data_IF_431466991338
#
_entry.id   IF_431466991338
#
_cell.length_a   1.000
_cell.length_b   1.000
_cell.length_c   1.000
_cell.angle_alpha   90.00
_cell.angle_beta   90.00
_cell.angle_gamma   90.00
#
_symmetry.space_group_name_H-M   'P 1'
#
loop_
_entity.id
_entity.type
_entity.pdbx_description
1 polymer ?
#
# COMPACT_ATOMS: atom_id res chain seq x y z
N UNK A 1 5.56 -18.77 -3.45
CA UNK A 1 5.72 -17.34 -2.68
C UNK A 1 4.59 -16.75 -3.50
N UNK A 2 3.84 -16.05 -2.82
CA UNK A 2 2.68 -15.21 -3.11
C UNK A 2 4.17 -14.25 -4.20
N UNK A 3 3.04 -13.49 -5.41
CA UNK A 3 3.48 -13.18 -6.36
C UNK A 3 4.84 -11.41 -5.98
N UNK A 4 3.81 -10.73 -5.37
CA UNK A 4 4.36 -9.81 -4.60
C UNK A 4 5.32 -9.71 -3.74
N UNK A 5 5.38 -10.95 -2.82
CA UNK A 5 6.97 -11.00 -2.42
C UNK A 5 7.76 -11.69 -2.81
N UNK A 6 7.88 -12.18 -3.83
CA UNK A 6 8.97 -12.56 -5.19
C UNK A 6 9.60 -11.72 -5.73
N UNK A 7 8.36 -10.75 -5.81
CA UNK A 7 8.80 -9.38 -6.09
C UNK A 7 9.85 -8.68 -5.55
N UNK A 8 9.54 -8.31 -4.32
CA UNK A 8 10.33 -7.44 -3.77
C UNK A 8 11.46 -8.34 -3.30
N UNK A 9 11.63 -9.40 -3.10
CA UNK A 9 12.71 -10.35 -2.50
C UNK A 9 13.70 -9.88 -3.99
N UNK A 10 13.84 -10.70 -5.33
CA UNK A 10 14.38 -10.53 -6.40
C UNK A 10 14.79 -9.01 -6.09
N UNK A 11 14.04 -7.81 -6.03
CA UNK A 11 14.75 -6.51 -6.03
C UNK A 11 15.74 -6.56 -4.81
N UNK A 12 15.58 -6.54 -3.49
CA UNK A 12 16.69 -7.19 -2.61
C UNK A 12 18.02 -7.28 -2.90
N UNK A 13 17.32 -8.82 -3.45
CA UNK A 13 18.91 -9.92 -4.07
C UNK A 13 19.44 -8.87 -5.31
N UNK A 14 18.87 -8.64 -6.16
CA UNK A 14 19.27 -7.65 -7.18
C UNK A 14 20.09 -6.59 -6.68
N UNK A 15 19.57 -5.74 -6.05
CA UNK A 15 20.35 -4.45 -5.53
C UNK A 15 21.60 -5.18 -4.61
N UNK A 16 21.29 -6.13 -3.90
CA UNK A 16 22.65 -6.63 -3.41
C UNK A 16 23.29 -7.25 -3.83
N UNK A 17 23.17 -7.87 -5.38
CA UNK A 17 24.21 -8.24 -6.19
C UNK A 17 25.00 -7.22 -7.23
N UNK A 18 24.45 -5.94 -7.11
CA UNK A 18 24.79 -4.74 -7.79
C UNK A 18 25.59 -3.63 -6.65
N UNK A 19 25.46 -4.10 -5.22
CA UNK A 19 26.39 -3.04 -4.64
C UNK A 19 27.78 -3.11 -4.49
N UNK A 20 28.06 -2.15 -4.56
CA UNK A 20 29.25 -1.84 -3.68
C UNK A 20 29.24 -2.21 -2.34
N UNK A 21 30.44 -2.81 -1.62
CA UNK A 21 29.37 -3.86 -0.08
C UNK A 21 29.65 -3.13 0.76
N UNK A 22 28.63 -3.25 1.99
CA UNK A 22 28.21 -2.52 2.89
C UNK A 22 27.04 -1.73 2.40
N UNK A 23 26.10 -1.78 1.26
CA UNK A 23 24.85 -1.17 0.52
C UNK A 23 23.81 -1.59 1.10
N UNK A 24 23.18 -1.58 1.95
CA UNK A 24 21.59 -1.96 2.67
C UNK A 24 20.15 -1.79 2.42
N UNK A 25 19.73 -2.44 1.23
CA UNK A 25 18.35 -2.07 0.81
C UNK A 25 16.98 -2.43 1.16
N UNK A 26 15.60 -1.86 1.47
CA UNK A 26 14.60 -2.42 1.90
C UNK A 26 13.58 -1.97 0.46
N UNK A 27 12.95 -3.04 0.37
CA UNK A 27 11.85 -3.17 -0.78
C UNK A 27 10.40 -3.45 -0.43
N UNK A 28 9.65 -2.17 -0.07
CA UNK A 28 8.05 -2.14 -0.36
C UNK A 28 7.26 -2.54 -1.03
N UNK A 29 6.03 -3.09 -1.27
CA UNK A 29 5.44 -3.18 -2.32
C UNK A 29 3.93 -3.21 -2.03
N UNK A 30 3.15 -2.52 -2.98
CA UNK A 30 1.66 -2.56 -2.41
C UNK A 30 0.91 -2.69 -4.10
N UNK A 31 -0.18 -3.71 -3.95
CA UNK A 31 -1.29 -3.63 -4.89
C UNK A 31 -2.74 -3.79 -4.28
N UNK A 32 -3.37 -2.93 -5.23
CA UNK A 32 -4.85 -3.38 -4.12
C UNK A 32 -6.32 -2.24 -4.84
N UNK A 33 -7.41 -3.15 -4.73
CA UNK A 33 -8.46 -1.76 -5.21
C UNK A 33 -9.66 -0.98 -4.17
N UNK A 34 -9.48 -0.42 -4.69
CA UNK A 34 -10.80 0.58 -3.93
C UNK A 34 -11.65 1.53 -4.39
N UNK A 35 -12.86 0.88 -3.62
CA UNK A 35 -14.26 1.37 -4.55
C UNK A 35 -14.75 2.50 -3.17
N UNK A 36 -14.85 3.61 -3.92
CA UNK A 36 -15.72 4.87 -3.09
C UNK A 36 -17.01 5.47 -4.13
N UNK A 37 -18.16 5.19 -2.92
CA UNK A 37 -19.38 5.70 -3.55
C UNK A 37 -19.50 7.12 -2.60
N UNK A 38 -20.00 8.08 -3.20
CA UNK A 38 -20.86 9.26 -2.25
C UNK A 38 -22.11 9.89 -2.97
N UNK A 39 -23.20 9.74 -1.77
CA UNK A 39 -24.47 9.80 -2.15
C UNK A 39 -24.81 11.71 -1.70
N UNK A 40 -25.46 12.39 -2.49
CA UNK A 40 -26.29 13.78 -2.29
C UNK A 40 -27.44 13.64 -2.41
N UNK A 41 -28.33 14.13 -1.94
CA UNK A 41 -29.66 14.42 -2.09
C UNK A 41 -30.47 13.57 -3.33
N UNK A 42 -30.21 11.77 -2.57
CA UNK A 42 -30.70 10.88 -3.19
C UNK A 42 -30.51 10.12 -4.48
N UNK A 43 -29.41 11.02 -4.91
CA UNK A 43 -28.77 10.62 -6.21
C UNK A 43 -27.08 10.54 -5.63
N UNK A 44 -26.33 9.91 -6.80
CA UNK A 44 -24.73 9.42 -7.02
C UNK A 44 -24.25 10.95 -6.97
N UNK A 45 -23.03 11.17 -6.30
CA UNK A 45 -22.79 12.64 -6.64
C UNK A 45 -21.25 12.41 -7.22
N UNK A 46 -21.06 11.22 -6.57
CA UNK A 46 -19.77 10.95 -7.19
C UNK A 46 -19.34 9.19 -7.07
N UNK A 47 -18.44 8.49 -8.30
CA UNK A 47 -17.91 7.01 -7.63
C UNK A 47 -16.70 7.12 -8.17
N UNK A 48 -15.99 6.20 -7.44
CA UNK A 48 -14.51 5.67 -8.03
C UNK A 48 -14.35 4.41 -7.60
N UNK A 49 -13.51 4.03 -8.74
CA UNK A 49 -13.03 2.42 -8.52
C UNK A 49 -11.59 2.45 -9.15
N UNK A 50 -10.29 2.62 -8.30
CA UNK A 50 -8.62 2.57 -8.39
C UNK A 50 -8.27 1.31 -8.05
N UNK A 51 -7.68 1.11 -8.86
CA UNK A 51 -6.53 -0.22 -8.86
C UNK A 51 -5.13 0.87 -8.59
N UNK A 52 -4.61 0.29 -7.33
CA UNK A 52 -3.68 0.78 -7.11
C UNK A 52 -2.59 -0.24 -7.02
N UNK A 53 -1.35 0.35 -7.86
CA UNK A 53 0.14 -0.39 -7.35
C UNK A 53 1.21 0.20 -7.30
N UNK A 54 2.11 -0.17 -6.74
CA UNK A 54 3.36 0.75 -6.41
C UNK A 54 4.30 -0.34 -5.64
N UNK A 55 5.71 0.27 -5.81
CA UNK A 55 6.99 0.06 -5.01
C UNK A 55 7.31 1.18 -4.23
N UNK A 56 8.20 1.32 -3.37
CA UNK A 56 9.26 1.96 -2.38
C UNK A 56 10.47 1.47 -2.28
N UNK A 57 11.72 2.37 -2.31
CA UNK A 57 12.55 1.51 -2.29
C UNK A 57 13.66 2.08 -1.64
N UNK A 58 14.24 2.01 -0.39
CA UNK A 58 15.25 2.58 0.26
C UNK A 58 16.33 1.76 0.25
N UNK A 59 17.55 2.54 -0.13
CA UNK A 59 19.15 2.37 0.27
C UNK A 59 19.90 3.17 1.19
N UNK A 60 20.74 2.22 2.02
CA UNK A 60 21.49 2.91 2.61
C UNK A 60 23.22 2.61 2.55
N UNK A 61 23.81 3.17 2.46
CA UNK A 61 25.37 3.59 2.58
C UNK A 61 26.44 4.25 3.34
N UNK A 62 27.15 3.56 4.70
CA UNK A 62 28.15 4.29 5.22
C UNK A 62 27.20 5.87 5.70
N UNK A 63 26.04 5.57 6.10
CA UNK A 63 25.06 5.94 6.93
C UNK A 63 23.96 7.17 6.33
N UNK A 64 24.04 7.27 5.00
CA UNK A 64 23.38 8.02 3.93
C UNK A 64 21.88 7.31 3.17
N UNK A 65 21.00 7.87 3.75
CA UNK A 65 19.81 6.85 3.25
C UNK A 65 19.72 7.49 1.75
N UNK A 66 18.67 6.81 0.80
CA UNK A 66 18.11 7.18 -0.04
C UNK A 66 17.07 6.48 -0.51
N UNK A 67 15.72 7.13 -1.10
CA UNK A 67 14.68 6.54 -0.95
C UNK A 67 14.26 6.80 -2.60
N UNK A 68 13.35 6.46 -3.34
CA UNK A 68 12.41 6.39 -4.61
C UNK A 68 11.52 5.78 -4.44
N UNK A 69 10.37 6.17 -4.93
CA UNK A 69 8.76 5.15 -4.96
C UNK A 69 8.71 5.48 -7.09
N UNK A 70 7.79 4.58 -6.92
CA UNK A 70 7.13 4.37 -8.72
C UNK A 70 5.51 4.04 -8.11
N UNK A 71 4.23 4.12 -9.13
CA UNK A 71 2.97 3.58 -9.49
C UNK A 71 2.79 2.42 -10.18
N UNK A 72 4.21 2.06 -10.46
CA UNK A 72 4.17 0.91 -11.26
C UNK A 72 4.69 -0.16 -10.75
N UNK A 73 4.49 -1.95 -10.88
CA UNK A 73 5.41 -3.06 -10.53
C UNK A 73 6.37 -3.48 -11.97
N UNK A 74 5.92 -2.60 -12.59
CA UNK A 74 7.14 -3.17 -13.92
C UNK A 74 8.28 -3.37 -13.64
N UNK A 75 8.88 -4.63 -13.93
CA UNK A 75 10.41 -4.85 -13.88
C UNK A 75 11.65 -3.47 -14.35
N UNK A 76 11.30 -3.15 -15.39
CA UNK A 76 12.26 -2.44 -15.81
C UNK A 76 11.86 -0.94 -14.80
N UNK A 77 10.76 -0.31 -14.26
CA UNK A 77 10.29 0.82 -13.62
C UNK A 77 10.90 0.55 -12.54
N UNK A 78 10.62 -0.84 -11.59
CA UNK A 78 11.80 -1.07 -10.28
C UNK A 78 12.99 -1.15 -10.50
N UNK A 79 13.66 -1.13 -11.33
CA UNK A 79 14.95 -1.13 -11.51
C UNK A 79 15.26 0.34 -11.78
N UNK A 80 14.75 1.33 -12.76
CA UNK A 80 15.04 3.07 -12.60
C UNK A 80 14.83 3.32 -11.23
N UNK A 81 13.91 3.00 -10.33
CA UNK A 81 13.23 3.37 -9.09
C UNK A 81 14.59 3.28 -8.14
N UNK A 82 15.22 1.71 -8.58
CA UNK A 82 16.37 1.96 -7.55
C UNK A 82 17.58 2.27 -8.01
N UNK A 83 18.09 2.65 -9.38
CA UNK A 83 18.69 3.52 -9.37
C UNK A 83 18.36 5.23 -9.08
N UNK A 84 17.43 5.68 -8.98
CA UNK A 84 16.76 6.66 -8.63
C UNK A 84 17.03 6.64 -6.38
N UNK A 85 17.02 6.11 -6.28
CA UNK A 85 17.45 5.88 -4.55
C UNK A 85 18.84 6.05 -4.07
N UNK A 86 19.33 4.87 -5.28
CA UNK A 86 20.90 5.20 -5.12
C UNK A 86 21.56 6.80 -5.54
N UNK A 87 21.00 7.11 -6.11
CA UNK A 87 21.22 8.26 -6.73
C UNK A 87 20.94 9.72 -5.23
N UNK A 88 19.87 9.39 -5.44
CA UNK A 88 19.09 10.07 -3.97
C UNK A 88 19.80 10.20 -2.57
N UNK A 89 20.58 8.83 -2.47
CA UNK A 89 21.44 8.98 -1.47
C UNK A 89 22.67 9.33 -1.32
N UNK A 90 22.98 9.53 -2.22
CA UNK A 90 24.36 10.25 -2.72
C UNK A 90 23.86 12.04 -2.07
N UNK A 91 22.74 12.28 -1.95
CA UNK A 91 22.64 13.65 -1.73
C UNK A 91 22.32 13.50 -0.22
N UNK A 92 21.87 12.19 0.56
CA UNK A 92 21.21 12.19 1.90
C UNK A 92 22.88 12.27 2.86
N UNK A 93 22.37 13.15 4.03
CA UNK A 93 23.23 13.36 4.95
C UNK A 93 23.95 11.97 5.89
N UNK A 94 25.18 12.09 6.21
CA UNK A 94 25.48 10.53 7.03
C UNK A 94 25.12 11.22 8.38
N UNK A 95 23.97 9.66 8.81
CA UNK A 95 23.86 9.64 10.27
C UNK A 95 24.07 8.45 10.31
N UNK A 96 24.53 7.82 11.62
CA UNK A 96 24.82 6.72 12.55
C UNK A 96 23.90 6.08 12.85
N UNK A 97 22.81 6.65 13.12
CA UNK A 97 21.57 6.16 13.26
C UNK A 97 20.65 5.50 12.30
N UNK A 98 21.40 6.37 10.98
CA UNK A 98 20.36 5.53 9.51
C UNK A 98 20.94 3.88 9.45
N UNK A 99 19.98 3.17 9.62
CA UNK A 99 19.50 1.48 9.45
C UNK A 99 18.35 1.11 9.18
N UNK A 100 18.76 -0.43 8.64
CA UNK A 100 17.53 -1.36 8.89
C UNK A 100 17.12 -2.43 10.07
N UNK A 101 15.39 -2.34 9.97
CA UNK A 101 15.45 -3.31 10.64
C UNK A 101 16.06 -4.81 11.10
N UNK A 102 16.38 -5.16 11.63
CA UNK A 102 17.12 -6.99 11.88
C UNK A 102 16.05 -7.83 12.13
N UNK A 103 15.85 -9.06 11.51
CA UNK A 103 15.31 -9.70 12.48
C UNK A 103 15.55 -9.96 13.92
N UNK A 104 14.45 -10.28 14.52
CA UNK A 104 14.70 -10.36 16.29
C UNK A 104 14.21 -11.61 16.72
N UNK A 105 13.72 -12.53 15.73
CA UNK A 105 13.58 -13.67 16.09
C UNK A 105 12.56 -13.96 16.81
N UNK A 106 11.31 -12.88 16.98
CA UNK A 106 10.32 -12.80 17.24
C UNK A 106 9.27 -13.71 16.71
N UNK A 107 8.61 -14.40 16.68
CA UNK A 107 7.11 -14.97 16.04
C UNK A 107 6.13 -13.45 15.92
N UNK A 108 5.99 -13.60 14.12
CA UNK A 108 4.75 -12.82 13.94
C UNK A 108 3.56 -13.83 13.77
N UNK A 109 2.53 -12.74 14.68
CA UNK A 109 1.36 -13.44 14.71
C UNK A 109 0.96 -13.13 13.36
N UNK A 110 -0.04 -14.72 13.48
CA UNK A 110 -0.68 -14.67 11.52
C UNK A 110 -1.93 -13.86 12.17
N UNK A 111 -2.39 -12.91 11.38
CA UNK A 111 -3.65 -12.29 11.18
C UNK A 111 -4.47 -12.49 10.70
N UNK A 112 -5.45 -13.08 10.41
CA UNK A 112 -6.56 -13.37 9.20
C UNK A 112 -7.29 -11.83 9.08
N UNK A 113 -6.94 -11.12 7.85
CA UNK A 113 -7.68 -9.39 7.85
C UNK A 113 -8.15 -9.20 6.38
N UNK A 114 -8.43 -10.68 6.04
CA UNK A 114 -9.11 -10.45 4.69
C UNK A 114 -10.23 -10.98 4.63
N UNK A 115 -11.38 -10.98 4.33
CA UNK A 115 -12.85 -11.14 4.58
C UNK A 115 -13.02 -11.31 2.50
N UNK A 116 -13.10 -12.71 1.90
CA UNK A 116 -13.62 -12.86 0.61
C UNK A 116 -15.00 -11.82 0.33
N UNK A 117 -15.88 -11.90 0.94
CA UNK A 117 -17.43 -11.61 0.98
C UNK A 117 -17.39 -10.21 0.82
N UNK A 118 -16.07 -9.44 1.94
CA UNK A 118 -15.99 -8.10 1.61
C UNK A 118 -15.56 -7.45 0.26
N UNK A 119 -14.53 -8.41 -0.31
CA UNK A 119 -13.47 -8.23 -1.38
C UNK A 119 -15.17 -8.24 -2.39
N UNK A 120 -15.23 -9.26 -2.72
CA UNK A 120 -16.06 -9.38 -3.84
C UNK A 120 -17.87 -8.30 -3.73
N UNK A 121 -17.96 -7.70 -2.68
CA UNK A 121 -18.88 -7.22 -2.67
C UNK A 121 -19.68 -6.49 -3.61
N UNK A 122 -20.65 -6.56 -4.62
CA UNK A 122 -21.13 -6.28 -5.23
C UNK A 122 -21.53 -4.15 -5.65
N UNK A 123 -20.94 -3.52 -6.45
CA UNK A 123 -20.25 -2.66 -6.65
C UNK A 123 -21.95 -1.79 -6.51
N UNK A 124 -23.01 -2.06 -7.23
CA UNK A 124 -24.82 -2.06 -7.22
C UNK A 124 -25.01 -1.95 -5.34
N UNK A 125 -24.59 -3.00 -4.83
CA UNK A 125 -24.95 -2.98 -3.30
C UNK A 125 -24.19 -1.34 -2.46
N UNK A 126 -23.11 -1.38 -3.02
CA UNK A 126 -21.96 -0.31 -2.66
C UNK A 126 -23.02 0.98 -2.35
N UNK A 127 -23.30 1.58 -3.82
CA UNK A 127 -24.16 2.20 -4.29
C UNK A 127 -25.62 2.40 -3.28
N UNK A 128 -26.44 1.44 -4.02
CA UNK A 128 -27.42 1.35 -2.93
C UNK A 128 -27.31 1.41 -0.90
N UNK A 129 -26.20 1.08 -0.79
CA UNK A 129 -25.80 1.52 0.91
C UNK A 129 -26.12 2.96 1.34
N UNK A 130 -24.81 3.52 0.17
CA UNK A 130 -24.70 4.96 0.54
C UNK A 130 -25.85 5.75 0.13
N UNK A 131 -26.90 5.01 -0.99
CA UNK A 131 -27.87 6.13 -0.57
C UNK A 131 -29.10 5.56 0.22
N UNK A 132 -29.30 5.00 0.53
CA UNK A 132 -30.18 4.23 1.68
C UNK A 132 -29.31 4.40 3.51
N UNK A 133 -28.65 5.10 3.71
CA UNK A 133 -27.73 5.67 4.63
C UNK A 133 -28.44 7.37 4.97
N UNK A 134 -28.08 8.19 3.55
CA UNK A 134 -29.06 9.18 3.31
C UNK A 134 -30.25 9.11 3.62
N UNK A 135 -31.15 8.07 3.35
CA UNK A 135 -32.46 8.13 3.26
C UNK A 135 -33.09 7.99 4.58
N UNK A 136 -32.03 6.95 5.47
CA UNK A 136 -32.68 6.80 6.66
C UNK A 136 -32.30 7.89 7.62
N UNK A 137 -31.51 8.27 7.78
CA UNK A 137 -30.84 9.90 8.53
C UNK A 137 -32.01 10.92 8.14
N UNK A 138 -32.71 11.11 7.03
CA UNK A 138 -33.26 12.06 6.92
C UNK A 138 -34.75 12.14 7.43
N UNK A 139 -35.10 10.29 7.29
CA UNK A 139 -36.17 9.89 7.64
C UNK A 139 -36.87 9.52 9.35
N UNK A 140 -35.15 9.86 10.07
CA UNK A 140 -34.98 10.11 11.32
C UNK A 140 -36.12 11.03 12.26
N UNK A 141 -36.11 12.19 12.05
CA UNK A 141 -36.53 13.14 12.62
C UNK A 141 -36.52 14.44 11.67
N UNK A 142 -37.81 15.00 11.62
CA UNK A 142 -38.28 15.91 10.79
C UNK A 142 -37.77 17.58 11.00
N UNK A 143 -36.70 17.72 11.47
CA UNK A 143 -35.31 18.57 12.42
C UNK A 143 -34.36 18.30 11.39
N UNK A 144 -34.03 17.18 10.97
CA UNK A 144 -33.10 17.33 9.94
C UNK A 144 -33.33 17.11 8.33
N UNK A 145 -32.67 18.91 7.90
CA UNK A 145 -33.27 19.50 7.00
C UNK A 145 -32.00 18.57 5.84
N UNK A 146 -30.82 18.02 5.93
CA UNK A 146 -30.15 17.53 4.65
C UNK A 146 -29.23 17.03 5.47
N UNK A 147 -28.64 15.91 4.49
CA UNK A 147 -26.99 15.25 5.10
C UNK A 147 -25.93 15.72 3.84
N UNK A 148 -24.82 16.48 4.73
CA UNK A 148 -23.62 16.78 3.78
C UNK A 148 -23.23 16.08 2.79
N UNK A 149 -23.27 14.75 3.51
CA UNK A 149 -22.28 13.36 2.48
C UNK A 149 -22.49 12.19 3.27
N UNK A 150 -23.18 11.38 2.44
CA UNK A 150 -23.33 9.90 2.65
C UNK A 150 -22.35 9.34 2.28
N UNK A 151 -21.34 8.25 2.21
CA UNK A 151 -20.45 7.65 1.68
C UNK A 151 -20.30 6.28 1.87
N UNK A 152 -19.88 5.70 1.02
CA UNK A 152 -19.38 3.91 1.59
C UNK A 152 -17.90 3.98 0.64
N UNK A 153 -17.15 3.18 1.33
CA UNK A 153 -15.72 3.45 0.80
C UNK A 153 -15.49 1.74 1.27
N UNK A 154 -14.41 1.28 0.67
CA UNK A 154 -13.93 -0.14 0.77
C UNK A 154 -12.28 -0.08 0.04
N UNK A 155 -11.76 -1.09 0.77
CA UNK A 155 -10.33 -1.36 0.34
C UNK A 155 -10.29 -3.10 0.34
N UNK A 156 -9.79 -3.96 -0.82
CA UNK A 156 -8.79 -4.80 -0.66
C UNK A 156 -7.59 -4.81 -1.17
N UNK A 157 -6.78 -5.54 -0.81
CA UNK A 157 -5.37 -5.48 -1.13
C UNK A 157 -4.21 -6.41 -0.32
N UNK A 158 -3.10 -6.20 -0.75
CA UNK A 158 -2.11 -6.95 -0.53
C UNK A 158 -0.88 -5.96 -0.26
N UNK A 159 0.00 -6.36 0.29
CA UNK A 159 1.42 -6.03 0.77
C UNK A 159 2.41 -6.39 0.80
N UNK A 160 3.33 -6.19 0.42
CA UNK A 160 5.01 -7.03 0.75
C UNK A 160 6.48 -6.28 1.51
N UNK A 161 7.03 -7.00 1.74
CA UNK A 161 8.62 -6.17 2.45
C UNK A 161 9.54 -7.25 2.30
N UNK A 162 10.55 -6.66 1.88
CA UNK A 162 11.53 -7.58 2.01
C UNK A 162 13.09 -6.45 2.01
N UNK A 163 14.29 -6.82 2.88
CA UNK A 163 15.04 -5.76 3.15
C UNK A 163 16.35 -7.01 3.07
N UNK A 164 18.06 -6.40 2.58
CA UNK A 164 18.99 -6.79 2.80
C UNK A 164 19.48 -7.41 4.30
N UNK A 165 18.65 -7.08 5.22
CA UNK A 165 18.98 -7.81 6.79
C UNK A 165 18.03 -9.27 6.82
N UNK A 166 17.17 -9.53 5.66
CA UNK A 166 16.58 -10.66 5.97
C UNK A 166 15.22 -10.84 6.43
N UNK A 167 14.81 -9.54 6.41
CA UNK A 167 12.83 -9.39 6.42
C UNK A 167 12.85 -9.62 5.33
N UNK A 168 11.53 -10.83 5.39
CA UNK A 168 10.53 -11.23 3.86
C UNK A 168 9.37 -10.95 4.39
N UNK A 169 8.05 -10.03 4.68
CA UNK A 169 6.89 -10.27 5.03
C UNK A 169 6.01 -10.44 3.85
N UNK A 170 4.76 -10.50 3.47
CA UNK A 170 3.59 -10.46 3.17
C UNK A 170 2.56 -10.56 3.85
N UNK A 171 1.49 -10.06 3.60
CA UNK A 171 -0.01 -9.96 4.25
C UNK A 171 -0.95 -9.52 2.82
N UNK A 172 -2.51 -9.61 2.82
CA UNK A 172 -3.39 -9.25 2.37
C UNK A 172 -4.67 -8.62 3.41
N UNK A 173 -5.56 -7.74 3.34
CA UNK A 173 -6.20 -7.33 4.16
C UNK A 173 -7.51 -6.88 3.14
N UNK A 174 -8.74 -6.28 3.90
CA UNK A 174 -10.17 -5.78 3.49
C UNK A 174 -10.37 -4.46 4.68
N UNK A 175 -10.85 -3.46 4.51
CA UNK A 175 -11.55 -2.88 5.40
C UNK A 175 -12.29 -1.99 4.62
#
# INVERSE_FOLDING_TARGET
MPELLDLVTRTVELAAAEAEGGEAAEVFASRGRRESVRAFRGEVESFTSADTAGVGIRVILGGRQGFAWAGSLDEAIIRETLAEARDNMSFGEQDADNGLAEPDGLARPELDLFDPEAAEFPTEAKVQLALDLERAVLARDARVRGVRSSSYSDFSGEQAIASTTGIRSWGRATT
#
